data_IF_732388326143
#
_entry.id   IF_732388326143
#
_cell.length_a   1.000
_cell.length_b   1.000
_cell.length_c   1.000
_cell.angle_alpha   90.00
_cell.angle_beta   90.00
_cell.angle_gamma   90.00
#
_symmetry.space_group_name_H-M   'P 1'
#
loop_
_entity.id
_entity.type
_entity.pdbx_description
1 polymer ?
#
# COMPACT_ATOMS: atom_id res chain seq x y z
N UNK A 1 10.83 -25.16 -15.31
CA UNK A 1 8.87 -25.31 -15.73
C UNK A 1 7.87 -26.41 -15.50
N UNK A 2 8.16 -27.09 -14.68
CA UNK A 2 7.17 -28.18 -13.89
C UNK A 2 6.31 -27.24 -13.02
N UNK A 3 5.66 -25.89 -12.61
CA UNK A 3 5.32 -25.49 -12.05
C UNK A 3 3.97 -25.39 -12.55
N UNK A 4 2.75 -25.90 -11.98
CA UNK A 4 1.19 -25.70 -12.24
C UNK A 4 0.79 -24.39 -11.69
N UNK A 5 0.55 -23.76 -12.82
CA UNK A 5 0.37 -22.02 -12.28
C UNK A 5 -1.14 -21.43 -12.39
N UNK A 6 -1.90 -22.47 -13.02
CA UNK A 6 -3.36 -22.12 -13.11
C UNK A 6 -4.54 -22.65 -11.90
N UNK A 7 -3.62 -21.61 -10.46
CA UNK A 7 -4.48 -21.66 -9.38
C UNK A 7 -3.93 -20.92 -8.50
N UNK A 8 -4.66 -20.42 -7.81
CA UNK A 8 -4.35 -19.33 -6.89
C UNK A 8 -2.81 -19.40 -6.42
N UNK A 9 -2.28 -18.53 -6.41
CA UNK A 9 -0.74 -18.57 -5.23
C UNK A 9 -0.73 -19.57 -4.20
N UNK A 10 -0.20 -20.59 -3.92
CA UNK A 10 -0.24 -20.83 -2.49
C UNK A 10 0.35 -19.93 -1.59
N UNK A 11 0.37 -20.67 -0.11
CA UNK A 11 0.95 -19.94 0.65
C UNK A 11 2.20 -19.75 0.79
N UNK A 12 3.28 -21.23 0.33
CA UNK A 12 4.79 -21.34 0.22
C UNK A 12 4.80 -22.20 -0.59
N UNK A 13 5.80 -22.28 -1.06
CA UNK A 13 6.75 -22.73 -1.66
C UNK A 13 6.73 -22.30 -3.25
N UNK A 14 7.15 -22.74 -4.01
CA UNK A 14 8.32 -22.44 -5.65
C UNK A 14 7.32 -21.28 -6.19
N UNK A 15 6.31 -20.94 -6.43
CA UNK A 15 5.24 -20.31 -6.58
C UNK A 15 4.49 -19.01 -6.01
N UNK A 16 4.67 -19.13 -4.87
CA UNK A 16 4.90 -18.01 -3.84
C UNK A 16 6.22 -17.25 -3.87
N UNK A 17 7.18 -18.09 -3.59
CA UNK A 17 8.35 -17.92 -3.54
C UNK A 17 9.21 -16.73 -5.06
N UNK A 18 8.01 -17.36 -5.89
CA UNK A 18 8.45 -16.54 -7.13
C UNK A 18 7.85 -15.44 -7.31
N UNK A 19 7.14 -15.09 -6.79
CA UNK A 19 5.61 -13.98 -6.65
C UNK A 19 6.25 -12.57 -5.49
N UNK A 20 6.77 -13.22 -4.10
CA UNK A 20 7.13 -12.96 -3.31
C UNK A 20 8.62 -12.61 -2.28
N UNK A 21 9.28 -13.40 -3.21
CA UNK A 21 11.13 -13.18 -2.28
C UNK A 21 11.24 -11.85 -2.77
N UNK A 22 12.38 -11.62 -1.85
CA UNK A 22 12.86 -10.15 -1.93
C UNK A 22 14.15 -10.65 -1.87
N UNK A 23 15.20 -9.65 -2.04
CA UNK A 23 16.69 -9.56 -2.37
C UNK A 23 17.30 -9.08 -0.53
N UNK A 24 18.01 -9.06 0.36
CA UNK A 24 18.25 -9.22 1.58
C UNK A 24 18.21 -7.41 1.71
N UNK A 25 17.88 -6.74 2.96
CA UNK A 25 18.15 -5.36 2.69
C UNK A 25 19.81 -4.76 2.66
N UNK A 26 20.59 -5.76 3.22
CA UNK A 26 22.41 -5.80 2.96
C UNK A 26 22.88 -6.37 1.94
N UNK A 27 21.73 -6.94 0.71
CA UNK A 27 22.35 -7.58 -0.22
C UNK A 27 23.65 -7.08 -1.30
N UNK A 28 24.41 -8.18 -1.26
CA UNK A 28 25.58 -7.46 -1.81
C UNK A 28 26.77 -7.13 -0.67
N UNK A 29 26.39 -6.84 0.13
CA UNK A 29 27.48 -6.40 1.72
C UNK A 29 27.15 -7.47 2.79
N UNK A 30 26.44 -8.44 2.35
CA UNK A 30 26.16 -9.20 3.93
C UNK A 30 26.82 -9.91 4.73
N UNK A 31 26.82 -10.24 5.84
CA UNK A 31 27.75 -11.00 6.93
C UNK A 31 27.50 -12.40 7.17
N UNK A 32 26.71 -13.10 6.56
CA UNK A 32 26.17 -14.17 6.37
C UNK A 32 26.07 -15.08 5.09
N UNK A 33 26.99 -16.17 5.45
CA UNK A 33 26.49 -16.88 3.78
C UNK A 33 25.19 -17.28 3.58
N UNK A 34 24.62 -17.73 4.56
CA UNK A 34 22.85 -18.24 4.54
C UNK A 34 22.82 -17.30 2.94
N UNK A 35 21.58 -18.52 2.22
CA UNK A 35 21.31 -18.06 0.89
C UNK A 35 20.11 -17.79 0.86
N UNK A 36 19.23 -18.23 2.03
CA UNK A 36 17.58 -17.63 2.20
C UNK A 36 17.50 -17.38 3.61
N UNK A 37 16.87 -16.33 3.74
CA UNK A 37 16.15 -16.29 5.20
C UNK A 37 14.76 -16.24 5.36
N UNK A 38 14.06 -15.78 6.43
CA UNK A 38 12.46 -15.50 6.06
C UNK A 38 12.40 -14.33 5.96
N UNK A 39 11.78 -13.98 5.08
CA UNK A 39 11.45 -12.53 4.89
C UNK A 39 9.93 -12.19 5.42
N UNK A 40 10.50 -11.04 6.24
CA UNK A 40 9.56 -10.55 7.54
C UNK A 40 8.66 -9.40 7.02
N UNK A 41 9.35 -8.66 6.35
CA UNK A 41 8.44 -7.78 5.43
C UNK A 41 6.94 -8.01 4.72
N UNK A 42 7.48 -9.34 3.96
CA UNK A 42 6.16 -10.02 3.28
C UNK A 42 4.92 -11.34 4.50
N UNK A 43 6.21 -11.45 5.57
CA UNK A 43 5.26 -12.16 6.31
C UNK A 43 5.10 -14.07 5.84
N UNK A 44 5.36 -13.78 4.21
CA UNK A 44 5.88 -15.33 3.79
C UNK A 44 6.96 -15.35 2.56
N UNK A 45 7.40 -16.58 2.05
CA UNK A 45 8.48 -16.39 1.41
C UNK A 45 9.78 -16.03 2.32
N UNK A 46 10.80 -15.67 0.85
CA UNK A 46 12.23 -15.48 1.98
C UNK A 46 12.68 -14.23 1.22
N UNK A 47 13.43 -13.67 2.19
CA UNK A 47 14.82 -12.61 1.75
C UNK A 47 15.83 -13.71 0.87
N UNK A 48 16.66 -13.38 -0.29
CA UNK A 48 17.70 -13.86 -1.05
C UNK A 48 18.67 -13.37 -1.05
N UNK A 49 19.93 -14.02 -0.63
CA UNK A 49 21.47 -13.41 -0.67
C UNK A 49 21.78 -12.60 -2.08
N UNK A 50 22.84 -12.43 -2.08
CA UNK A 50 24.08 -12.07 -3.21
C UNK A 50 24.91 -13.31 -3.64
N UNK A 51 25.09 -14.35 -2.44
CA UNK A 51 25.38 -15.73 -3.43
C UNK A 51 24.90 -16.82 -3.61
N UNK A 52 23.44 -16.47 -3.18
CA UNK A 52 22.34 -17.22 -3.86
C UNK A 52 21.76 -16.85 -4.86
N UNK A 53 21.87 -15.47 -5.26
CA UNK A 53 21.88 -15.02 -7.09
C UNK A 53 22.67 -15.35 -7.53
N UNK A 54 24.21 -15.13 -6.85
CA UNK A 54 25.60 -15.98 -8.23
C UNK A 54 25.37 -17.27 -8.38
N UNK A 55 25.05 -18.26 -7.26
CA UNK A 55 25.05 -19.52 -7.89
C UNK A 55 24.03 -19.45 -8.88
N UNK A 56 22.78 -18.76 -8.35
CA UNK A 56 21.64 -19.36 -9.83
C UNK A 56 22.09 -18.67 -10.95
N UNK A 57 22.91 -17.50 -11.04
CA UNK A 57 23.04 -16.95 -12.65
C UNK A 57 23.78 -18.11 -13.03
N UNK A 58 24.64 -18.28 -12.09
CA UNK A 58 26.20 -19.62 -12.90
C UNK A 58 25.95 -20.56 -13.29
N UNK A 59 24.62 -21.37 -12.58
CA UNK A 59 24.08 -22.62 -12.91
C UNK A 59 23.54 -22.69 -13.99
N UNK A 60 22.95 -21.65 -14.21
CA UNK A 60 21.76 -21.20 -15.59
C UNK A 60 22.37 -20.58 -16.59
N UNK A 61 23.48 -20.18 -16.39
CA UNK A 61 24.15 -19.60 -17.73
C UNK A 61 23.13 -18.44 -17.83
N UNK A 62 23.06 -17.70 -16.67
CA UNK A 62 22.68 -16.29 -17.19
C UNK A 62 22.90 -14.75 -16.56
N UNK A 63 22.97 -14.17 -17.22
CA UNK A 63 23.79 -12.78 -16.77
C UNK A 63 23.19 -12.06 -15.47
N UNK A 64 21.74 -11.44 -15.68
CA UNK A 64 21.10 -11.07 -14.31
C UNK A 64 20.03 -11.64 -14.25
N UNK A 65 19.37 -11.44 -12.84
CA UNK A 65 18.01 -11.80 -12.39
C UNK A 65 16.88 -9.99 -12.90
N UNK A 66 16.31 -10.01 -13.74
CA UNK A 66 15.16 -8.98 -13.41
C UNK A 66 14.19 -9.09 -13.38
N UNK A 67 13.68 -8.18 -11.85
CA UNK A 67 12.04 -8.65 -11.16
C UNK A 67 12.03 -7.36 -10.60
N UNK A 68 10.31 -6.92 -10.32
CA UNK A 68 9.91 -5.69 -9.59
C UNK A 68 9.60 -5.68 -7.98
N UNK A 69 8.32 -5.50 -7.55
CA UNK A 69 7.60 -6.05 -6.57
C UNK A 69 8.27 -4.55 -5.66
N UNK A 70 9.08 -4.07 -5.21
CA UNK A 70 9.64 -2.96 -4.59
C UNK A 70 9.74 -1.95 -5.01
N UNK A 71 8.49 -0.56 -4.28
CA UNK A 71 8.95 0.72 -4.56
C UNK A 71 10.55 1.35 -4.70
N UNK A 72 10.77 2.11 -5.80
CA UNK A 72 12.12 2.72 -5.56
C UNK A 72 11.94 3.88 -5.97
N UNK A 73 12.26 5.17 -4.88
CA UNK A 73 12.47 6.27 -5.68
C UNK A 73 12.69 7.09 -6.95
N UNK A 74 13.91 6.08 -7.19
CA UNK A 74 14.30 6.65 -8.58
C UNK A 74 13.57 5.69 -9.67
N UNK A 75 13.05 4.47 -9.50
CA UNK A 75 12.53 3.87 -10.50
C UNK A 75 14.12 2.92 -11.07
N UNK A 76 14.99 2.46 -10.35
CA UNK A 76 16.08 1.90 -10.30
C UNK A 76 16.54 1.49 -8.85
N UNK A 77 17.30 0.29 -9.17
CA UNK A 77 17.87 -0.79 -7.98
C UNK A 77 19.31 -0.13 -8.28
N UNK A 78 19.54 1.20 -7.86
CA UNK A 78 20.64 1.19 -7.09
C UNK A 78 21.00 3.08 -6.22
N UNK A 79 21.96 2.93 -5.49
CA UNK A 79 21.98 4.11 -4.68
C UNK A 79 20.78 5.21 -3.80
N UNK A 80 20.84 5.16 -2.38
CA UNK A 80 20.60 5.54 -1.09
C UNK A 80 20.92 6.81 -1.83
N UNK A 81 19.44 7.75 -1.63
CA UNK A 81 19.22 8.79 -0.17
C UNK A 81 17.64 9.49 -0.82
N UNK A 82 17.39 9.50 0.38
CA UNK A 82 16.61 10.35 0.64
C UNK A 82 14.58 10.33 0.83
N UNK A 83 14.17 9.66 1.93
CA UNK A 83 12.52 9.87 2.22
C UNK A 83 12.58 11.24 1.43
N UNK A 84 11.15 11.36 1.07
CA UNK A 84 10.19 12.87 0.48
C UNK A 84 9.15 12.05 -0.37
N UNK A 85 8.13 11.89 0.22
CA UNK A 85 6.84 12.20 0.38
C UNK A 85 6.60 12.14 -1.78
N UNK A 86 5.56 11.39 -2.05
CA UNK A 86 4.45 11.29 -2.92
C UNK A 86 5.28 11.46 -4.34
N UNK A 87 6.54 11.13 -4.67
CA UNK A 87 6.95 11.08 -6.19
C UNK A 87 7.90 10.16 -6.52
N UNK A 88 7.42 8.53 -6.49
CA UNK A 88 7.93 7.24 -7.22
C UNK A 88 7.70 7.52 -8.64
N UNK A 89 9.18 7.58 -8.91
CA UNK A 89 9.14 7.90 -10.82
C UNK A 89 8.90 6.58 -11.24
N UNK A 90 8.13 6.50 -12.41
CA UNK A 90 8.13 4.71 -12.82
C UNK A 90 9.44 4.86 -14.08
N UNK A 91 9.34 4.06 -14.44
CA UNK A 91 10.47 3.53 -15.31
C UNK A 91 10.48 2.33 -15.40
N UNK A 92 10.87 1.93 -17.51
CA UNK A 92 10.98 1.16 -18.34
C UNK A 92 12.15 0.60 -18.69
N UNK A 93 12.32 -0.58 -18.81
CA UNK A 93 13.92 -1.24 -19.84
C UNK A 93 13.21 -1.16 -20.87
N UNK A 94 13.69 -0.96 -21.54
CA UNK A 94 14.34 -1.21 -22.92
C UNK A 94 15.03 -1.65 -23.49
N UNK A 95 15.87 -2.72 -23.86
CA UNK A 95 16.73 -3.71 -24.50
C UNK A 95 16.73 -3.79 -25.79
N UNK A 96 17.62 -2.98 -26.71
CA UNK A 96 17.64 -3.08 -28.11
C UNK A 96 19.01 -2.78 -28.26
N UNK A 97 19.73 -3.90 -29.14
CA UNK A 97 20.98 -3.89 -30.29
C UNK A 97 21.80 -4.00 -28.99
N UNK A 98 22.14 -4.62 -28.16
CA UNK A 98 22.39 -5.03 -26.91
C UNK A 98 22.88 -3.90 -26.24
N UNK A 99 22.18 -2.84 -25.61
CA UNK A 99 22.23 -1.75 -24.95
C UNK A 99 20.85 -1.95 -24.30
N UNK A 100 20.56 -1.95 -22.99
CA UNK A 100 20.12 -1.89 -21.70
C UNK A 100 19.66 -0.31 -21.26
N UNK A 101 18.83 0.35 -21.72
CA UNK A 101 17.84 1.37 -21.38
C UNK A 101 17.35 1.81 -20.87
N UNK A 102 17.26 2.46 -19.23
CA UNK A 102 16.28 2.86 -18.26
C UNK A 102 15.28 4.27 -18.96
N UNK A 103 14.27 4.15 -18.77
CA UNK A 103 13.54 5.58 -19.14
C UNK A 103 12.74 5.66 -18.01
N UNK A 104 12.78 6.72 -17.19
CA UNK A 104 12.29 7.14 -16.44
C UNK A 104 10.65 8.05 -16.55
N UNK A 105 9.76 8.15 -16.10
CA UNK A 105 8.41 8.95 -16.09
C UNK A 105 7.78 9.11 -15.01
N UNK A 106 7.31 10.56 -14.94
CA UNK A 106 6.45 11.37 -14.00
C UNK A 106 4.98 10.70 -13.89
N UNK A 107 4.62 10.54 -12.55
CA UNK A 107 2.98 10.82 -12.86
C UNK A 107 2.52 11.80 -13.64
N UNK A 108 0.62 11.14 -14.17
CA UNK A 108 0.33 12.00 -14.30
C UNK A 108 -0.90 12.58 -13.95
N UNK A 109 -2.01 13.61 -13.85
CA UNK A 109 -2.85 13.88 -13.40
C UNK A 109 -4.22 12.56 -13.57
N UNK A 110 -4.92 12.24 -12.57
CA UNK A 110 -5.75 11.51 -12.71
C UNK A 110 -6.81 11.65 -11.84
N UNK A 111 -8.04 11.27 -12.49
CA UNK A 111 -9.81 11.09 -11.77
C UNK A 111 -9.26 10.86 -10.04
N UNK A 112 -9.93 11.54 -9.48
CA UNK A 112 -10.28 11.62 -7.69
C UNK A 112 -11.81 10.91 -7.70
N UNK A 113 -11.14 9.92 -6.97
CA UNK A 113 -11.93 8.55 -6.54
C UNK A 113 -12.25 8.68 -4.69
N UNK A 114 -13.40 8.83 -4.43
CA UNK A 114 -13.68 9.14 -2.71
C UNK A 114 -13.04 6.99 -2.28
N UNK A 115 -12.71 6.87 -1.07
CA UNK A 115 -11.70 5.75 -0.92
C UNK A 115 -12.73 4.86 -0.41
N UNK A 116 -12.32 3.36 -0.80
CA UNK A 116 -13.41 2.12 -1.24
C UNK A 116 -14.46 2.60 -2.57
N UNK A 117 -13.93 3.18 -3.19
CA UNK A 117 -14.92 4.05 -4.34
C UNK A 117 -16.42 4.28 -3.78
N UNK A 118 -16.65 5.00 -2.63
CA UNK A 118 -18.08 5.40 -1.95
C UNK A 118 -18.45 6.33 -3.05
N UNK A 119 -19.82 6.32 -2.88
CA UNK A 119 -20.51 7.21 -3.31
C UNK A 119 -20.83 8.31 -2.28
N UNK A 120 -21.11 9.45 -3.04
CA UNK A 120 -21.37 10.69 -2.45
C UNK A 120 -22.20 10.56 -1.19
N UNK A 121 -23.16 10.11 -1.12
CA UNK A 121 -24.64 9.84 -0.25
C UNK A 121 -23.57 9.18 0.91
N UNK A 122 -23.21 8.19 0.71
CA UNK A 122 -22.52 6.85 1.68
C UNK A 122 -21.73 7.48 2.57
N UNK A 123 -20.86 8.72 2.05
CA UNK A 123 -19.87 9.46 2.57
C UNK A 123 -19.68 10.43 3.30
N UNK A 124 -21.11 11.54 3.07
CA UNK A 124 -21.97 12.44 3.30
C UNK A 124 -22.86 12.76 4.80
N UNK A 125 -23.25 11.61 4.39
CA UNK A 125 -25.06 11.36 5.60
C UNK A 125 -24.81 11.28 6.99
N UNK A 126 -23.57 10.14 7.22
CA UNK A 126 -23.22 10.17 8.94
C UNK A 126 -22.84 11.79 9.45
N UNK A 127 -21.83 12.88 8.18
CA UNK A 127 -21.76 13.87 8.93
C UNK A 127 -22.91 14.82 8.81
N UNK A 128 -23.81 14.82 7.54
CA UNK A 128 -25.18 15.47 7.62
C UNK A 128 -26.06 15.29 8.85
N UNK A 129 -26.20 13.92 9.54
CA UNK A 129 -27.05 13.88 10.44
C UNK A 129 -26.11 14.12 11.86
N UNK A 130 -24.80 13.90 11.60
CA UNK A 130 -24.44 14.25 13.09
C UNK A 130 -24.26 15.75 13.34
N UNK A 131 -24.48 16.88 12.25
CA UNK A 131 -24.09 18.26 12.14
C UNK A 131 -25.62 18.80 12.15
N UNK A 132 -26.68 18.13 12.08
CA UNK A 132 -28.11 18.78 11.58
C UNK A 132 -28.92 18.44 13.24
N UNK A 133 -28.11 17.05 13.60
CA UNK A 133 -28.70 16.27 15.44
C UNK A 133 -27.84 17.78 16.14
N UNK A 134 -26.55 17.88 16.25
CA UNK A 134 -25.84 18.88 17.18
C UNK A 134 -26.31 20.05 16.94
N UNK A 135 -27.01 20.77 15.57
CA UNK A 135 -27.66 22.03 15.48
C UNK A 135 -28.96 21.60 16.72
N UNK A 136 -29.80 20.98 16.31
CA UNK A 136 -30.73 20.63 17.24
C UNK A 136 -30.83 20.79 18.69
N UNK A 137 -29.31 20.11 18.87
CA UNK A 137 -29.28 19.87 20.27
C UNK A 137 -29.39 21.65 21.26
N UNK A 138 -28.24 22.30 20.50
CA UNK A 138 -28.12 23.19 20.90
C UNK A 138 -28.87 24.35 20.55
N UNK A 139 -29.96 24.12 20.03
CA UNK A 139 -31.38 25.18 19.62
C UNK A 139 -32.08 24.79 20.96
N UNK A 140 -31.86 23.27 21.47
CA UNK A 140 -33.04 22.95 22.32
C UNK A 140 -32.51 23.15 23.99
N UNK A 141 -31.27 23.45 23.98
CA UNK A 141 -30.45 23.60 25.01
C UNK A 141 -30.95 24.77 25.40
N UNK A 142 -31.24 26.02 24.34
CA UNK A 142 -31.58 27.60 25.15
C UNK A 142 -33.16 27.50 25.80
N UNK A 143 -34.02 26.74 25.59
CA UNK A 143 -34.84 26.58 26.13
C UNK A 143 -34.12 25.98 27.77
N UNK A 144 -34.97 26.84 28.72
CA UNK A 144 -34.65 26.73 30.24
C UNK A 144 -35.49 25.99 30.98
N UNK A 145 -35.68 25.25 31.83
CA UNK A 145 -37.05 24.17 32.44
C UNK A 145 -37.99 24.95 32.88
N UNK A 146 -37.82 26.46 32.96
CA UNK A 146 -38.68 27.46 33.20
C UNK A 146 -39.92 27.62 32.46
N UNK A 147 -39.36 27.20 31.00
CA UNK A 147 -40.28 27.33 29.65
C UNK A 147 -40.97 25.87 29.70
N UNK A 148 -40.64 24.92 30.05
CA UNK A 148 -41.40 23.63 29.98
C UNK A 148 -42.46 23.94 31.15
N UNK A 149 -42.63 24.58 32.15
CA UNK A 149 -43.31 24.47 33.62
C UNK A 149 -44.12 25.10 33.12
N UNK A 150 -44.56 25.83 32.18
CA UNK A 150 -45.31 27.15 32.12
C UNK A 150 -46.86 26.90 31.49
N UNK A 151 -46.97 25.39 30.82
CA UNK A 151 -48.23 25.31 30.49
C UNK A 151 -48.91 24.27 31.38
N UNK A 152 -49.00 24.41 32.99
CA UNK A 152 -49.38 23.15 33.52
C UNK A 152 -50.22 24.07 34.57
N UNK A 153 -50.36 24.93 34.74
CA UNK A 153 -51.24 25.82 35.67
C UNK A 153 -52.45 26.64 35.21
N UNK A 154 -52.83 26.55 34.10
CA UNK A 154 -53.84 27.32 33.46
C UNK A 154 -55.32 26.38 33.59
N UNK A 155 -55.86 26.00 34.72
CA UNK A 155 -57.00 25.28 35.26
C UNK A 155 -57.65 24.84 37.07
N UNK A 156 -58.38 25.71 37.09
CA UNK A 156 -59.04 25.50 38.21
C UNK A 156 -59.72 26.59 39.24
N UNK A 157 -60.63 27.29 39.50
CA UNK A 157 -61.59 27.34 40.11
C UNK A 157 -61.06 27.86 41.52
N UNK A 158 -61.52 29.17 42.17
CA UNK A 158 -61.83 29.65 43.56
C UNK A 158 -61.64 30.65 43.77
#
# INVERSE_FOLDING_TARGET
KQLDRFKEPPAFGPMCDLLWSDPSEDFGSENSPEHFSHNTVRGCSYFYSYPAVCEFLQNNNLLSIIRAHEAQDAGRFQTFFSKCLNFILAAVLKYENNVMNIRQFNCSPHPYWLPNFMDVFTWSLPFVGEKVTEMLVNVLSICSDDELMTEGEDQFDG
#
